data_IF_882011148642
#
_entry.id   IF_882011148642
#
_cell.length_a   1.000
_cell.length_b   1.000
_cell.length_c   1.000
_cell.angle_alpha   90.00
_cell.angle_beta   90.00
_cell.angle_gamma   90.00
#
_symmetry.space_group_name_H-M   'P 1'
#
loop_
_entity.id
_entity.type
_entity.pdbx_description
1 polymer ?
#
# COMPACT_ATOMS: atom_id res chain seq x y z
N UNK A 1 16.42 14.29 7.36
CA UNK A 1 15.81 13.66 6.57
C UNK A 1 14.36 14.70 5.86
N UNK A 2 14.32 15.12 5.16
CA UNK A 2 12.52 16.15 4.92
C UNK A 2 11.88 15.12 4.44
N UNK A 3 10.85 14.35 5.08
CA UNK A 3 9.89 13.86 4.76
C UNK A 3 8.86 14.67 3.71
N UNK A 4 9.34 14.32 2.30
CA UNK A 4 8.49 14.91 1.64
C UNK A 4 7.08 14.35 1.48
N UNK A 5 5.71 15.07 1.19
CA UNK A 5 4.48 15.33 1.54
C UNK A 5 4.01 13.45 1.11
N UNK A 6 4.83 13.33 -0.36
CA UNK A 6 4.80 11.87 -1.20
C UNK A 6 5.28 11.25 -0.35
N UNK A 7 5.91 10.89 0.98
CA UNK A 7 6.54 9.55 1.29
C UNK A 7 5.54 10.20 2.46
N UNK A 8 4.92 10.37 2.60
CA UNK A 8 3.98 10.64 4.06
C UNK A 8 2.62 9.74 3.27
N UNK A 9 2.24 10.31 2.11
CA UNK A 9 1.19 9.61 0.99
C UNK A 9 1.33 8.35 0.87
N UNK A 10 2.57 8.36 0.64
CA UNK A 10 2.98 6.51 -0.14
C UNK A 10 2.96 5.09 1.18
N UNK A 11 3.22 6.21 2.28
CA UNK A 11 3.19 5.30 3.11
C UNK A 11 1.86 5.06 4.16
N UNK A 12 1.35 6.15 4.08
CA UNK A 12 -0.68 5.90 4.08
C UNK A 12 -0.86 4.63 3.11
N UNK A 13 -1.05 5.33 2.06
CA UNK A 13 -1.46 4.29 0.69
C UNK A 13 -1.44 2.97 0.66
N UNK A 14 0.44 2.95 1.11
CA UNK A 14 1.08 1.22 1.27
C UNK A 14 0.22 0.61 2.51
N UNK A 15 -0.25 1.10 3.62
CA UNK A 15 -0.78 0.40 4.73
C UNK A 15 -2.44 -0.15 4.03
N UNK A 16 -2.79 1.44 3.57
CA UNK A 16 -4.41 0.70 3.31
C UNK A 16 -4.68 -0.43 2.29
N UNK A 17 -3.56 -0.23 1.42
CA UNK A 17 -3.62 -1.18 0.16
C UNK A 17 -3.27 -2.77 0.46
N UNK A 18 -2.43 -2.92 1.38
CA UNK A 18 -2.32 -3.91 2.46
C UNK A 18 -3.77 -4.64 3.21
N UNK A 19 -4.06 -3.44 4.02
CA UNK A 19 -5.34 -4.03 4.99
C UNK A 19 -6.21 -4.61 3.28
N UNK A 20 -6.20 -3.69 2.32
CA UNK A 20 -7.52 -3.91 1.43
C UNK A 20 -7.56 -5.25 0.97
N UNK A 21 -6.25 -5.90 0.35
CA UNK A 21 -5.94 -6.90 -0.22
C UNK A 21 -5.66 -7.94 0.41
N UNK A 22 -5.79 -7.95 2.30
CA UNK A 22 -5.65 -9.09 2.81
C UNK A 22 -7.02 -9.46 3.14
N UNK A 23 -7.76 -8.00 2.91
CA UNK A 23 -9.54 -8.51 3.17
C UNK A 23 -9.95 -9.31 1.59
N UNK A 24 -9.68 -8.91 0.73
CA UNK A 24 -9.98 -9.42 -0.73
C UNK A 24 -9.39 -10.90 -0.57
N UNK A 25 -8.13 -10.75 -0.38
CA UNK A 25 -6.87 -12.47 -0.34
C UNK A 25 -8.19 -12.94 0.53
N UNK A 26 -8.30 -13.14 1.73
CA UNK A 26 -9.24 -13.66 2.57
C UNK A 26 -10.58 -14.48 1.53
N UNK A 27 -11.10 -14.16 0.79
CA UNK A 27 -12.22 -14.65 -0.03
C UNK A 27 -11.57 -15.11 -1.26
N UNK A 28 -10.53 -15.01 -1.27
CA UNK A 28 -9.72 -16.09 -2.31
C UNK A 28 -8.68 -16.71 -2.16
N UNK A 29 -9.11 -18.09 -2.07
CA UNK A 29 -8.68 -19.25 -1.54
C UNK A 29 -7.33 -19.73 -2.52
N UNK A 30 -5.93 -19.25 -1.56
CA UNK A 30 -4.83 -19.48 -2.24
C UNK A 30 -3.69 -18.52 -2.50
N UNK A 31 -4.13 -17.46 -2.53
CA UNK A 31 -3.75 -16.13 -2.83
C UNK A 31 -3.37 -14.96 -1.31
N UNK A 32 -1.93 -15.15 -1.91
CA UNK A 32 -1.58 -13.93 -0.78
C UNK A 32 -0.63 -12.59 -1.61
N UNK A 33 -1.11 -11.31 -1.42
CA UNK A 33 -0.85 -10.33 -1.53
C UNK A 33 0.03 -9.28 -0.64
N UNK A 34 1.48 -9.16 -0.76
CA UNK A 34 1.87 -8.04 -0.09
C UNK A 34 2.37 -7.07 -0.60
N UNK A 35 2.22 -5.66 -0.26
CA UNK A 35 2.46 -4.20 -0.74
C UNK A 35 3.56 -3.74 -0.19
N UNK A 36 4.66 -4.38 -0.84
CA UNK A 36 6.31 -3.57 -0.26
C UNK A 36 6.58 -2.35 -0.86
N UNK A 37 6.46 -1.54 -1.87
CA UNK A 37 6.92 -0.19 -2.49
C UNK A 37 5.67 0.62 -3.20
N UNK A 38 5.34 1.59 -2.89
CA UNK A 38 4.13 2.52 -3.56
C UNK A 38 4.91 4.00 -4.00
N UNK A 39 4.81 4.09 -5.17
CA UNK A 39 5.48 5.87 -5.97
C UNK A 39 4.15 6.42 -6.15
N UNK A 40 4.13 7.73 -5.95
CA UNK A 40 3.10 8.81 -6.14
C UNK A 40 4.08 9.68 -6.64
N UNK A 41 3.42 10.30 -8.51
CA UNK A 41 3.70 11.38 -9.10
C UNK A 41 3.53 12.94 -8.47
N UNK A 42 4.69 13.26 -8.40
CA UNK A 42 4.59 14.92 -7.90
C UNK A 42 3.28 15.69 -8.27
N UNK A 43 2.20 15.17 -9.23
CA UNK A 43 1.17 15.86 -10.65
C UNK A 43 0.04 15.89 -9.59
#
# INVERSE_FOLDING_TARGET
>A
MKANRQNKIARLLQKELGEIFLLQTKAMKGLLISVSIVHISPD
#
